data_IF_709780760380
#
_entry.id   IF_709780760380
#
_cell.length_a   1.000
_cell.length_b   1.000
_cell.length_c   1.000
_cell.angle_alpha   90.00
_cell.angle_beta   90.00
_cell.angle_gamma   90.00
#
_symmetry.space_group_name_H-M   'P 1'
#
loop_
_entity.id
_entity.type
_entity.pdbx_description
1 polymer ?
2 water ?
#
# COMPACT_ATOMS: atom_id res chain seq x y z
N UNK A 2 29.63 17.93 1.79
CA UNK A 2 28.32 17.85 2.41
C UNK A 2 28.26 16.73 3.44
N UNK A 3 27.66 17.04 4.60
CA UNK A 3 27.43 16.01 5.59
C UNK A 3 26.49 14.92 5.09
N UNK A 4 25.42 15.31 4.40
CA UNK A 4 24.51 14.32 3.83
C UNK A 4 25.21 13.48 2.76
N UNK A 5 26.18 14.06 2.03
CA UNK A 5 26.95 13.27 1.08
C UNK A 5 27.76 12.20 1.79
N UNK A 6 28.33 12.55 2.95
CA UNK A 6 29.10 11.57 3.73
C UNK A 6 28.22 10.44 4.21
N UNK A 7 27.00 10.77 4.66
CA UNK A 7 26.08 9.75 5.13
C UNK A 7 25.65 8.82 4.00
N UNK A 8 25.40 9.38 2.81
CA UNK A 8 25.03 8.54 1.68
C UNK A 8 26.19 7.65 1.27
N UNK A 9 27.41 8.19 1.26
CA UNK A 9 28.59 7.39 0.95
C UNK A 9 28.73 6.21 1.91
N UNK A 10 28.48 6.44 3.19
CA UNK A 10 28.58 5.36 4.17
C UNK A 10 27.59 4.25 3.84
N UNK A 11 26.37 4.62 3.44
CA UNK A 11 25.33 3.63 3.21
C UNK A 11 25.55 2.89 1.89
N UNK A 12 26.04 3.59 0.87
CA UNK A 12 26.33 2.94 -0.40
C UNK A 12 27.43 1.91 -0.23
N UNK A 13 28.55 2.31 0.36
CA UNK A 13 29.66 1.39 0.54
C UNK A 13 29.29 0.22 1.43
N UNK A 14 28.35 0.43 2.36
CA UNK A 14 27.94 -0.63 3.28
C UNK A 14 27.19 -1.75 2.56
N UNK A 15 26.60 -1.45 1.39
CA UNK A 15 25.76 -2.42 0.69
C UNK A 15 26.28 -2.76 -0.70
N UNK A 16 27.58 -2.60 -0.96
CA UNK A 16 28.11 -2.98 -2.27
C UNK A 16 28.09 -4.49 -2.45
N UNK A 17 28.26 -5.25 -1.37
CA UNK A 17 28.15 -6.70 -1.44
C UNK A 17 26.81 -7.13 -2.00
N UNK A 18 25.77 -6.31 -1.76
CA UNK A 18 24.44 -6.62 -2.23
C UNK A 18 24.34 -6.49 -3.74
N UNK A 19 25.04 -5.50 -4.29
CA UNK A 19 25.09 -5.31 -5.74
C UNK A 19 25.71 -6.52 -6.42
N UNK A 20 26.86 -6.97 -5.90
CA UNK A 20 27.57 -8.07 -6.55
C UNK A 20 26.76 -9.35 -6.46
N UNK A 21 26.20 -9.64 -5.28
CA UNK A 21 25.45 -10.88 -5.12
C UNK A 21 24.24 -10.90 -6.06
N UNK A 22 23.53 -9.78 -6.16
CA UNK A 22 22.34 -9.75 -7.02
C UNK A 22 22.73 -9.82 -8.47
N UNK A 23 23.81 -9.13 -8.86
CA UNK A 23 24.26 -9.18 -10.24
C UNK A 23 24.66 -10.59 -10.63
N UNK A 24 25.32 -11.32 -9.73
CA UNK A 24 25.71 -12.70 -10.03
C UNK A 24 24.50 -13.56 -10.32
N UNK A 25 23.36 -13.27 -9.68
CA UNK A 25 22.15 -14.05 -9.92
C UNK A 25 21.63 -13.85 -11.34
N UNK A 26 21.85 -12.68 -11.92
CA UNK A 26 21.38 -12.40 -13.26
C UNK A 26 22.41 -12.68 -14.34
N UNK A 27 23.63 -13.02 -13.97
CA UNK A 27 24.65 -13.30 -14.97
C UNK A 27 24.22 -14.50 -15.79
N UNK A 28 24.36 -14.38 -17.09
CA UNK A 28 23.91 -15.41 -18.02
C UNK A 28 24.69 -15.25 -19.32
N UNK A 29 24.49 -16.20 -20.23
CA UNK A 29 25.08 -16.11 -21.55
C UNK A 29 24.59 -14.87 -22.27
N UNK A 30 25.53 -14.06 -22.78
CA UNK A 30 25.19 -12.82 -23.46
C UNK A 30 24.98 -11.63 -22.56
N UNK A 31 25.11 -11.78 -21.25
CA UNK A 31 24.88 -10.72 -20.27
C UNK A 31 26.14 -10.59 -19.44
N UNK A 32 26.84 -9.47 -19.60
CA UNK A 32 28.14 -9.30 -18.96
C UNK A 32 27.98 -8.91 -17.50
N UNK A 33 28.64 -9.66 -16.61
CA UNK A 33 28.58 -9.37 -15.18
C UNK A 33 29.06 -7.95 -14.91
N UNK A 34 30.05 -7.48 -15.66
CA UNK A 34 30.55 -6.12 -15.45
C UNK A 34 29.46 -5.09 -15.67
N UNK A 35 28.63 -5.27 -16.70
CA UNK A 35 27.51 -4.37 -16.92
C UNK A 35 26.51 -4.44 -15.79
N UNK A 36 26.25 -5.66 -15.28
CA UNK A 36 25.24 -5.81 -14.23
C UNK A 36 25.68 -5.13 -12.94
N UNK A 37 26.96 -5.24 -12.60
CA UNK A 37 27.47 -4.57 -11.40
C UNK A 37 27.24 -3.07 -11.48
N UNK A 38 27.55 -2.47 -12.64
CA UNK A 38 27.36 -1.04 -12.80
C UNK A 38 25.89 -0.66 -12.74
N UNK A 39 25.04 -1.42 -13.45
CA UNK A 39 23.61 -1.17 -13.45
C UNK A 39 23.05 -1.36 -12.04
N UNK A 40 23.48 -2.42 -11.36
CA UNK A 40 23.05 -2.62 -10.00
C UNK A 40 23.52 -1.51 -9.08
N UNK A 41 24.73 -1.01 -9.29
CA UNK A 41 25.22 0.09 -8.47
C UNK A 41 24.37 1.34 -8.64
N UNK A 42 23.82 1.57 -9.84
CA UNK A 42 22.92 2.70 -10.02
C UNK A 42 21.65 2.48 -9.20
N UNK A 43 21.14 1.25 -9.19
CA UNK A 43 19.99 0.95 -8.34
C UNK A 43 20.28 1.19 -6.87
N UNK A 44 21.48 0.84 -6.42
CA UNK A 44 21.84 1.10 -5.02
C UNK A 44 21.87 2.59 -4.74
N UNK A 45 22.44 3.37 -5.65
CA UNK A 45 22.49 4.82 -5.47
C UNK A 45 21.09 5.40 -5.36
N UNK A 46 20.18 4.95 -6.24
CA UNK A 46 18.80 5.44 -6.15
C UNK A 46 18.15 5.03 -4.84
N UNK A 47 18.42 3.80 -4.38
CA UNK A 47 17.85 3.34 -3.12
C UNK A 47 18.26 4.27 -1.98
N UNK A 48 19.56 4.54 -1.85
CA UNK A 48 20.05 5.36 -0.74
C UNK A 48 19.54 6.79 -0.83
N UNK A 49 19.35 7.32 -2.04
CA UNK A 49 18.85 8.68 -2.19
C UNK A 49 17.37 8.82 -1.89
N UNK A 50 16.60 7.72 -1.93
CA UNK A 50 15.18 7.79 -1.70
C UNK A 50 14.73 7.02 -0.46
N UNK A 51 15.63 6.34 0.25
CA UNK A 51 15.24 5.52 1.39
C UNK A 51 14.66 6.41 2.50
N UNK A 52 13.61 5.93 3.15
CA UNK A 52 13.05 6.63 4.30
C UNK A 52 13.19 5.75 5.53
N UNK A 53 14.01 6.13 6.51
CA UNK A 53 14.10 5.31 7.74
C UNK A 53 12.84 5.33 8.57
N UNK A 54 11.97 6.32 8.39
CA UNK A 54 10.75 6.39 9.19
C UNK A 54 9.78 5.25 8.86
N UNK A 55 9.93 4.61 7.70
CA UNK A 55 9.15 3.43 7.39
C UNK A 55 9.84 2.21 7.99
N UNK A 56 9.19 1.04 7.86
CA UNK A 56 9.60 -0.14 8.60
C UNK A 56 10.30 -1.16 7.70
N UNK A 57 10.98 -0.71 6.67
CA UNK A 57 11.67 -1.57 5.72
C UNK A 57 13.17 -1.40 5.91
N UNK A 58 13.88 -2.52 6.07
CA UNK A 58 15.34 -2.49 6.09
C UNK A 58 15.86 -1.77 4.85
N UNK A 59 16.95 -1.02 5.03
CA UNK A 59 17.67 -0.51 3.87
C UNK A 59 18.06 -1.64 2.93
N UNK A 60 18.60 -2.73 3.48
CA UNK A 60 19.01 -3.86 2.65
C UNK A 60 17.85 -4.42 1.84
N UNK A 61 16.69 -4.60 2.48
CA UNK A 61 15.49 -5.02 1.76
C UNK A 61 15.14 -4.03 0.67
N UNK A 62 15.19 -2.73 0.98
CA UNK A 62 14.80 -1.71 0.02
C UNK A 62 15.83 -1.60 -1.09
N UNK A 63 17.12 -1.61 -0.72
CA UNK A 63 18.18 -1.53 -1.72
C UNK A 63 18.09 -2.67 -2.72
N UNK A 64 17.96 -3.89 -2.21
CA UNK A 64 17.91 -5.06 -3.08
C UNK A 64 16.76 -4.97 -4.06
N UNK A 65 15.62 -4.43 -3.63
CA UNK A 65 14.51 -4.17 -4.54
C UNK A 65 14.91 -3.18 -5.64
N UNK A 66 15.56 -2.08 -5.26
CA UNK A 66 15.97 -1.09 -6.25
C UNK A 66 17.03 -1.66 -7.19
N UNK A 67 17.94 -2.47 -6.65
CA UNK A 67 19.00 -3.06 -7.44
C UNK A 67 18.40 -4.03 -8.46
N UNK A 68 17.50 -4.90 -8.01
CA UNK A 68 16.80 -5.80 -8.92
C UNK A 68 16.07 -5.02 -10.02
N UNK A 69 15.38 -3.95 -9.63
CA UNK A 69 14.55 -3.23 -10.57
C UNK A 69 15.38 -2.55 -11.66
N UNK A 70 16.54 -2.01 -11.31
CA UNK A 70 17.39 -1.40 -12.32
C UNK A 70 17.90 -2.46 -13.29
N UNK A 71 18.30 -3.63 -12.76
CA UNK A 71 18.82 -4.68 -13.63
C UNK A 71 17.72 -5.23 -14.53
N UNK A 72 16.50 -5.39 -13.98
CA UNK A 72 15.40 -5.90 -14.80
C UNK A 72 15.06 -4.94 -15.93
N UNK A 73 14.97 -3.64 -15.63
CA UNK A 73 14.68 -2.68 -16.68
C UNK A 73 15.80 -2.62 -17.71
N UNK A 74 17.04 -2.79 -17.27
CA UNK A 74 18.15 -2.83 -18.22
C UNK A 74 18.05 -4.05 -19.13
N UNK A 75 17.67 -5.20 -18.58
CA UNK A 75 17.56 -6.38 -19.43
C UNK A 75 16.32 -6.31 -20.34
N UNK A 76 15.23 -5.72 -19.86
CA UNK A 76 14.07 -5.53 -20.72
C UNK A 76 14.36 -4.50 -21.82
N UNK A 77 15.12 -3.46 -21.48
CA UNK A 77 15.48 -2.44 -22.46
C UNK A 77 16.38 -3.00 -23.56
N UNK A 78 17.25 -3.95 -23.23
CA UNK A 78 18.19 -4.54 -24.19
C UNK A 78 17.71 -5.87 -24.76
N UNK A 79 16.41 -6.17 -24.64
CA UNK A 79 15.79 -7.34 -25.26
C UNK A 79 16.48 -8.64 -24.86
N UNK A 80 16.97 -8.71 -23.61
CA UNK A 80 17.49 -9.94 -23.06
C UNK A 80 16.53 -10.56 -22.05
N UNK A 81 15.27 -10.08 -22.03
CA UNK A 81 14.25 -10.29 -20.99
C UNK A 81 14.73 -11.06 -19.76
N UNK B 3 -10.01 6.14 3.87
CA UNK B 3 -8.68 6.41 4.40
C UNK B 3 -8.73 6.73 5.87
N UNK B 4 -8.86 8.02 6.19
CA UNK B 4 -9.05 8.42 7.58
C UNK B 4 -10.37 7.88 8.13
N UNK B 5 -11.38 7.76 7.27
CA UNK B 5 -12.66 7.20 7.68
C UNK B 5 -12.49 5.78 8.22
N UNK B 6 -11.81 4.91 7.45
CA UNK B 6 -11.62 3.54 7.88
C UNK B 6 -10.87 3.46 9.20
N UNK B 7 -9.92 4.36 9.43
CA UNK B 7 -9.19 4.39 10.70
C UNK B 7 -10.15 4.66 11.87
N UNK B 8 -11.04 5.64 11.71
CA UNK B 8 -11.97 5.95 12.80
C UNK B 8 -12.98 4.83 13.01
N UNK B 9 -13.39 4.16 11.94
CA UNK B 9 -14.36 3.07 12.06
C UNK B 9 -13.80 1.95 12.92
N UNK B 10 -12.51 1.65 12.76
CA UNK B 10 -11.88 0.60 13.57
C UNK B 10 -11.94 0.97 15.05
N UNK B 11 -11.59 2.21 15.39
CA UNK B 11 -11.56 2.61 16.79
C UNK B 11 -12.96 2.71 17.36
N UNK B 12 -13.92 3.19 16.57
CA UNK B 12 -15.31 3.26 17.03
C UNK B 12 -15.83 1.85 17.34
N UNK B 13 -15.71 0.93 16.39
CA UNK B 13 -16.33 -0.38 16.54
C UNK B 13 -15.69 -1.18 17.67
N UNK B 14 -14.45 -0.88 18.02
CA UNK B 14 -13.81 -1.63 19.09
C UNK B 14 -14.28 -1.15 20.47
N UNK B 15 -14.97 -0.01 20.54
CA UNK B 15 -15.39 0.57 21.81
C UNK B 15 -16.90 0.58 21.97
N UNK B 16 -17.63 -0.21 21.17
CA UNK B 16 -19.09 -0.20 21.26
C UNK B 16 -19.57 -0.68 22.63
N UNK B 17 -18.96 -1.73 23.16
CA UNK B 17 -19.40 -2.24 24.45
C UNK B 17 -19.26 -1.17 25.52
N UNK B 18 -18.27 -0.29 25.38
CA UNK B 18 -18.10 0.80 26.33
C UNK B 18 -19.31 1.73 26.32
N UNK B 19 -19.89 1.98 25.14
CA UNK B 19 -21.12 2.76 25.04
C UNK B 19 -22.23 2.10 25.85
N UNK B 20 -22.42 0.80 25.66
CA UNK B 20 -23.49 0.10 26.36
C UNK B 20 -23.25 0.13 27.86
N UNK B 21 -22.02 -0.20 28.29
CA UNK B 21 -21.72 -0.26 29.71
C UNK B 21 -22.08 1.05 30.41
N UNK B 22 -21.69 2.18 29.81
CA UNK B 22 -22.00 3.46 30.41
C UNK B 22 -23.49 3.77 30.30
N UNK B 23 -24.12 3.37 29.19
CA UNK B 23 -25.54 3.66 29.04
C UNK B 23 -26.36 2.96 30.12
N UNK B 24 -25.97 1.75 30.50
CA UNK B 24 -26.75 1.01 31.50
C UNK B 24 -26.69 1.70 32.86
N UNK B 25 -25.59 2.41 33.15
CA UNK B 25 -25.51 3.14 34.42
C UNK B 25 -26.57 4.22 34.53
N UNK B 26 -26.93 4.85 33.41
CA UNK B 26 -27.91 5.94 33.44
C UNK B 26 -29.33 5.47 33.21
N UNK B 27 -29.56 4.18 33.05
CA UNK B 27 -30.90 3.68 32.81
C UNK B 27 -31.68 3.60 34.12
N UNK B 28 -32.86 4.20 34.12
CA UNK B 28 -33.85 4.00 35.18
C UNK B 28 -35.20 4.47 34.65
N UNK B 29 -36.16 4.69 35.56
CA UNK B 29 -37.54 4.98 35.17
C UNK B 29 -37.61 6.22 34.27
N UNK B 30 -38.11 6.02 33.05
CA UNK B 30 -38.32 7.09 32.11
C UNK B 30 -37.18 7.35 31.14
N UNK B 31 -36.00 6.82 31.41
CA UNK B 31 -34.84 7.00 30.53
C UNK B 31 -34.62 5.67 29.82
N UNK B 32 -34.97 5.59 28.55
CA UNK B 32 -34.91 4.32 27.84
C UNK B 32 -33.49 4.01 27.37
N UNK B 33 -33.07 2.76 27.62
CA UNK B 33 -31.71 2.34 27.32
C UNK B 33 -31.36 2.53 25.85
N UNK B 34 -32.36 2.38 24.96
CA UNK B 34 -32.08 2.46 23.53
C UNK B 34 -31.73 3.88 23.12
N UNK B 35 -32.39 4.87 23.72
CA UNK B 35 -31.99 6.26 23.52
C UNK B 35 -30.57 6.49 24.03
N UNK B 36 -30.25 5.94 25.19
CA UNK B 36 -28.94 6.19 25.81
C UNK B 36 -27.82 5.55 25.01
N UNK B 37 -28.08 4.38 24.41
CA UNK B 37 -27.06 3.77 23.55
C UNK B 37 -26.79 4.67 22.35
N UNK B 38 -27.86 5.15 21.71
CA UNK B 38 -27.69 6.03 20.56
C UNK B 38 -26.91 7.29 20.96
N UNK B 39 -27.40 7.99 21.98
CA UNK B 39 -26.75 9.22 22.44
C UNK B 39 -25.30 8.94 22.82
N UNK B 40 -25.07 7.87 23.58
CA UNK B 40 -23.72 7.53 23.98
C UNK B 40 -22.82 7.24 22.79
N UNK B 41 -23.36 6.55 21.78
CA UNK B 41 -22.61 6.29 20.55
C UNK B 41 -22.17 7.60 19.91
N UNK B 42 -23.01 8.63 19.99
CA UNK B 42 -22.63 9.93 19.45
C UNK B 42 -21.39 10.45 20.18
N UNK B 43 -21.34 10.25 21.50
CA UNK B 43 -20.16 10.68 22.25
C UNK B 43 -18.92 9.91 21.86
N UNK B 44 -19.08 8.62 21.56
CA UNK B 44 -17.93 7.81 21.15
C UNK B 44 -17.39 8.29 19.82
N UNK B 45 -18.27 8.65 18.89
CA UNK B 45 -17.83 9.20 17.63
C UNK B 45 -17.07 10.49 17.86
N UNK B 46 -17.57 11.35 18.75
CA UNK B 46 -16.88 12.61 19.03
C UNK B 46 -15.53 12.36 19.67
N UNK B 47 -15.43 11.33 20.51
CA UNK B 47 -14.16 11.01 21.14
C UNK B 47 -13.12 10.57 20.11
N UNK B 48 -13.50 9.67 19.20
CA UNK B 48 -12.56 9.17 18.21
C UNK B 48 -12.11 10.28 17.28
N UNK B 49 -12.99 11.22 16.97
CA UNK B 49 -12.63 12.29 16.03
C UNK B 49 -11.67 13.31 16.66
N UNK B 50 -11.69 13.46 17.99
CA UNK B 50 -10.87 14.44 18.68
C UNK B 50 -9.77 13.82 19.54
N UNK B 51 -9.63 12.50 19.52
CA UNK B 51 -8.63 11.85 20.35
C UNK B 51 -7.23 12.16 19.83
N UNK B 52 -6.32 12.46 20.77
CA UNK B 52 -4.91 12.71 20.48
C UNK B 52 -4.08 11.55 21.02
N UNK B 53 -3.60 10.65 20.14
CA UNK B 53 -2.79 9.52 20.63
C UNK B 53 -1.40 9.92 21.10
N UNK B 54 -0.96 11.14 20.84
CA UNK B 54 0.36 11.60 21.25
C UNK B 54 0.37 12.15 22.68
N UNK B 55 -0.72 11.99 23.42
CA UNK B 55 -0.76 12.28 24.85
C UNK B 55 -1.10 11.02 25.63
N UNK B 56 -0.97 11.10 26.95
CA UNK B 56 -0.88 9.90 27.78
C UNK B 56 -2.22 9.47 28.36
N UNK B 57 -3.33 9.88 27.75
CA UNK B 57 -4.65 9.41 28.14
C UNK B 57 -5.09 8.34 27.14
N UNK B 58 -5.44 7.16 27.65
CA UNK B 58 -5.85 6.09 26.75
C UNK B 58 -7.19 6.43 26.12
N UNK B 59 -7.43 5.84 24.94
CA UNK B 59 -8.65 6.15 24.21
C UNK B 59 -9.90 5.76 25.01
N UNK B 60 -9.89 4.56 25.61
CA UNK B 60 -11.08 4.10 26.33
C UNK B 60 -11.44 5.05 27.48
N UNK B 61 -10.43 5.68 28.10
CA UNK B 61 -10.70 6.62 29.20
C UNK B 61 -11.23 7.94 28.66
N UNK B 62 -10.61 8.45 27.59
CA UNK B 62 -11.14 9.66 26.94
C UNK B 62 -12.53 9.42 26.36
N UNK B 63 -12.77 8.24 25.79
CA UNK B 63 -14.08 7.93 25.25
C UNK B 63 -15.12 7.87 26.36
N UNK B 64 -14.78 7.23 27.47
CA UNK B 64 -15.70 7.18 28.60
C UNK B 64 -16.14 8.59 29.01
N UNK B 65 -15.20 9.52 29.06
CA UNK B 65 -15.57 10.89 29.40
C UNK B 65 -16.54 11.48 28.38
N UNK B 66 -16.26 11.27 27.09
CA UNK B 66 -17.11 11.89 26.07
C UNK B 66 -18.49 11.24 26.02
N UNK B 67 -18.54 9.93 26.24
CA UNK B 67 -19.81 9.21 26.25
C UNK B 67 -20.68 9.68 27.40
N UNK B 68 -20.11 9.72 28.61
CA UNK B 68 -20.82 10.28 29.76
C UNK B 68 -21.31 11.68 29.46
N UNK B 69 -20.42 12.55 28.96
CA UNK B 69 -20.78 13.94 28.72
C UNK B 69 -21.95 14.06 27.76
N UNK B 70 -21.91 13.31 26.65
CA UNK B 70 -23.02 13.34 25.71
C UNK B 70 -24.34 12.95 26.39
N UNK B 71 -24.30 11.92 27.23
CA UNK B 71 -25.52 11.46 27.89
C UNK B 71 -26.01 12.49 28.90
N UNK B 72 -25.10 13.06 29.71
CA UNK B 72 -25.51 14.06 30.68
C UNK B 72 -26.14 15.27 30.02
N UNK B 73 -25.58 15.72 28.89
CA UNK B 73 -26.16 16.88 28.22
C UNK B 73 -27.54 16.56 27.63
N UNK B 74 -27.74 15.32 27.18
CA UNK B 74 -29.06 14.89 26.74
C UNK B 74 -30.04 14.88 27.91
N UNK B 75 -29.60 14.37 29.07
CA UNK B 75 -30.46 14.30 30.24
C UNK B 75 -30.83 15.70 30.75
N UNK B 76 -29.89 16.65 30.69
CA UNK B 76 -30.20 18.01 31.11
C UNK B 76 -31.10 18.71 30.10
N UNK B 77 -30.88 18.46 28.80
CA UNK B 77 -31.73 19.07 27.78
C UNK B 77 -33.18 18.61 27.93
N UNK B 78 -33.39 17.35 28.30
CA UNK B 78 -34.72 16.78 28.47
C UNK B 78 -35.10 16.66 29.95
N UNK B 79 -34.53 17.51 30.80
CA UNK B 79 -34.80 17.50 32.24
C UNK B 79 -34.60 16.10 32.85
N UNK C 6 -27.31 21.98 17.21
CA UNK C 6 -28.64 22.37 16.76
C UNK C 6 -28.86 21.96 15.30
N UNK C 7 -30.08 22.18 14.81
CA UNK C 7 -30.46 21.82 13.44
C UNK C 7 -30.20 20.34 13.19
N UNK C 8 -28.95 19.99 12.89
CA UNK C 8 -28.60 18.58 12.76
C UNK C 8 -28.93 17.81 14.02
N UNK C 9 -28.63 18.37 15.19
CA UNK C 9 -28.90 17.67 16.44
C UNK C 9 -30.40 17.45 16.64
N UNK C 10 -31.23 18.33 16.09
CA UNK C 10 -32.67 18.12 16.12
C UNK C 10 -33.04 16.90 15.27
N UNK C 11 -32.52 16.85 14.04
CA UNK C 11 -32.82 15.74 13.14
C UNK C 11 -32.37 14.40 13.71
N UNK C 12 -31.20 14.38 14.37
CA UNK C 12 -30.71 13.13 14.92
C UNK C 12 -31.58 12.67 16.08
N UNK C 13 -31.81 13.56 17.04
CA UNK C 13 -32.60 13.17 18.22
C UNK C 13 -34.02 12.81 17.84
N UNK C 14 -34.56 13.43 16.80
CA UNK C 14 -35.93 13.16 16.41
C UNK C 14 -36.08 11.82 15.70
N UNK C 15 -34.98 11.21 15.26
CA UNK C 15 -35.05 9.95 14.52
C UNK C 15 -34.26 8.83 15.19
N UNK C 16 -34.07 8.90 16.51
CA UNK C 16 -33.42 7.79 17.21
C UNK C 16 -34.27 6.53 17.13
N UNK C 17 -35.59 6.69 17.20
CA UNK C 17 -36.48 5.53 17.14
C UNK C 17 -36.33 4.79 15.82
N UNK C 18 -36.09 5.52 14.73
CA UNK C 18 -35.88 4.87 13.44
C UNK C 18 -34.77 3.83 13.51
N UNK C 19 -33.72 4.09 14.31
CA UNK C 19 -32.64 3.11 14.45
C UNK C 19 -33.17 1.83 15.07
N UNK C 20 -34.00 1.96 16.12
CA UNK C 20 -34.56 0.79 16.78
C UNK C 20 -35.45 0.01 15.81
N UNK C 21 -36.27 0.72 15.04
CA UNK C 21 -37.19 0.03 14.14
C UNK C 21 -36.43 -0.77 13.09
N UNK C 22 -35.36 -0.20 12.53
CA UNK C 22 -34.59 -0.90 11.52
C UNK C 22 -33.79 -2.04 12.15
N UNK C 23 -33.22 -1.80 13.34
CA UNK C 23 -32.38 -2.81 13.96
C UNK C 23 -33.18 -4.06 14.34
N UNK C 24 -34.43 -3.90 14.75
CA UNK C 24 -35.25 -5.06 15.11
C UNK C 24 -35.54 -5.95 13.91
N UNK C 25 -35.37 -5.46 12.69
CA UNK C 25 -35.53 -6.32 11.51
C UNK C 25 -34.50 -7.44 11.48
N UNK C 26 -33.41 -7.31 12.23
CA UNK C 26 -32.32 -8.27 12.21
C UNK C 26 -32.31 -9.17 13.44
N UNK C 27 -33.48 -9.41 14.03
CA UNK C 27 -33.57 -10.17 15.27
C UNK C 27 -33.01 -11.58 15.12
N UNK C 28 -33.29 -12.23 13.97
CA UNK C 28 -32.95 -13.65 13.82
C UNK C 28 -31.47 -13.89 13.59
N UNK C 29 -30.65 -12.84 13.49
CA UNK C 29 -29.21 -13.02 13.46
C UNK C 29 -28.65 -13.43 14.81
N UNK C 30 -29.44 -13.37 15.87
CA UNK C 30 -28.97 -13.66 17.21
C UNK C 30 -28.00 -12.64 17.76
N UNK C 31 -27.67 -11.60 17.01
CA UNK C 31 -26.73 -10.58 17.46
C UNK C 31 -27.44 -9.66 18.44
N UNK C 32 -26.70 -9.27 19.49
CA UNK C 32 -27.23 -8.42 20.54
C UNK C 32 -27.82 -7.13 19.96
N UNK C 33 -29.08 -6.86 20.30
CA UNK C 33 -29.77 -5.67 19.79
C UNK C 33 -29.04 -4.39 20.21
N UNK C 34 -28.43 -4.39 21.40
CA UNK C 34 -27.68 -3.22 21.84
C UNK C 34 -26.58 -2.85 20.84
N UNK C 35 -25.85 -3.86 20.35
CA UNK C 35 -24.78 -3.56 19.41
C UNK C 35 -25.33 -3.08 18.07
N UNK C 36 -26.44 -3.67 17.61
CA UNK C 36 -27.05 -3.22 16.37
C UNK C 36 -27.49 -1.77 16.47
N UNK C 37 -28.11 -1.39 17.59
CA UNK C 37 -28.56 -0.02 17.77
C UNK C 37 -27.39 0.94 17.67
N UNK C 38 -26.29 0.61 18.34
CA UNK C 38 -25.10 1.45 18.26
C UNK C 38 -24.60 1.55 16.83
N UNK C 39 -24.50 0.41 16.13
CA UNK C 39 -24.04 0.42 14.74
C UNK C 39 -24.98 1.22 13.87
N UNK C 40 -26.29 0.99 14.04
CA UNK C 40 -27.26 1.73 13.25
C UNK C 40 -27.22 3.22 13.51
N UNK C 41 -26.89 3.62 14.76
CA UNK C 41 -26.78 5.05 15.04
C UNK C 41 -25.70 5.68 14.19
N UNK C 42 -24.56 4.98 14.03
CA UNK C 42 -23.52 5.43 13.11
C UNK C 42 -24.10 5.69 11.72
N UNK C 43 -24.92 4.74 11.23
CA UNK C 43 -25.58 4.96 9.97
C UNK C 43 -26.45 6.19 9.94
N UNK C 44 -27.18 6.45 11.04
CA UNK C 44 -28.05 7.62 11.10
C UNK C 44 -27.24 8.91 11.05
N UNK C 45 -26.11 8.93 11.75
CA UNK C 45 -25.25 10.12 11.75
C UNK C 45 -24.59 10.32 10.40
N UNK C 46 -24.25 9.23 9.69
CA UNK C 46 -23.76 9.37 8.34
C UNK C 46 -24.82 9.97 7.42
N UNK C 47 -26.06 9.50 7.56
CA UNK C 47 -27.13 10.00 6.69
C UNK C 47 -27.35 11.50 6.89
N UNK C 48 -27.36 11.94 8.15
CA UNK C 48 -27.56 13.36 8.44
C UNK C 48 -26.40 14.18 7.87
N UNK C 49 -25.18 13.66 8.01
CA UNK C 49 -24.00 14.39 7.54
C UNK C 49 -23.92 14.48 6.02
N UNK C 50 -24.71 13.68 5.29
CA UNK C 50 -24.54 13.57 3.84
C UNK C 50 -25.86 13.72 3.09
N UNK C 51 -26.86 14.36 3.69
CA UNK C 51 -28.22 14.38 3.14
C UNK C 51 -28.33 15.00 1.75
N UNK C 52 -28.23 16.34 1.67
CA UNK C 52 -28.53 17.14 0.49
C UNK C 52 -30.03 17.06 0.18
N UNK C 53 -30.81 18.07 0.59
CA UNK C 53 -32.27 17.98 0.47
C UNK C 53 -32.82 18.15 -0.92
N UNK C 54 -32.01 18.63 -1.88
CA UNK C 54 -32.51 18.91 -3.22
C UNK C 54 -32.53 17.68 -4.13
N UNK C 55 -32.08 16.52 -3.65
CA UNK C 55 -32.08 15.30 -4.45
C UNK C 55 -33.45 14.65 -4.55
N UNK C 56 -34.48 15.23 -3.93
CA UNK C 56 -35.88 14.80 -3.93
C UNK C 56 -36.13 13.54 -3.11
N UNK C 57 -35.18 13.10 -2.28
CA UNK C 57 -35.36 11.94 -1.42
C UNK C 57 -35.53 12.43 0.01
N UNK C 58 -36.58 11.95 0.69
CA UNK C 58 -36.87 12.38 2.05
C UNK C 58 -35.80 11.85 3.01
N UNK C 59 -35.58 12.60 4.09
CA UNK C 59 -34.52 12.25 5.03
C UNK C 59 -34.80 10.92 5.74
N UNK C 60 -36.08 10.60 5.97
CA UNK C 60 -36.40 9.35 6.65
C UNK C 60 -36.07 8.15 5.78
N UNK C 61 -36.32 8.25 4.48
CA UNK C 61 -36.00 7.14 3.58
C UNK C 61 -34.50 7.01 3.36
N UNK C 62 -33.81 8.14 3.16
CA UNK C 62 -32.37 8.11 3.03
C UNK C 62 -31.70 7.57 4.29
N UNK C 63 -32.20 7.96 5.47
CA UNK C 63 -31.64 7.45 6.72
C UNK C 63 -31.96 5.98 6.90
N UNK C 64 -33.14 5.54 6.49
CA UNK C 64 -33.45 4.11 6.56
C UNK C 64 -32.42 3.29 5.80
N UNK C 65 -32.04 3.75 4.61
CA UNK C 65 -31.04 3.05 3.82
C UNK C 65 -29.70 3.01 4.53
N UNK C 66 -29.22 4.18 4.97
CA UNK C 66 -27.91 4.26 5.62
C UNK C 66 -27.86 3.44 6.89
N UNK C 67 -28.96 3.37 7.63
CA UNK C 67 -29.00 2.60 8.87
C UNK C 67 -28.97 1.11 8.56
N UNK C 68 -29.84 0.66 7.65
CA UNK C 68 -29.84 -0.74 7.27
C UNK C 68 -28.49 -1.15 6.68
N UNK C 69 -27.93 -0.30 5.81
CA UNK C 69 -26.65 -0.62 5.18
C UNK C 69 -25.54 -0.75 6.21
N UNK C 70 -25.47 0.20 7.15
CA UNK C 70 -24.44 0.12 8.18
C UNK C 70 -24.52 -1.19 8.96
N UNK C 71 -25.74 -1.63 9.28
CA UNK C 71 -25.91 -2.88 10.00
C UNK C 71 -25.52 -4.06 9.12
N UNK C 72 -25.95 -4.03 7.85
CA UNK C 72 -25.65 -5.14 6.95
C UNK C 72 -24.15 -5.33 6.81
N UNK C 73 -23.42 -4.25 6.50
CA UNK C 73 -21.98 -4.35 6.37
C UNK C 73 -21.34 -4.88 7.64
N UNK C 74 -21.83 -4.44 8.80
CA UNK C 74 -21.29 -4.91 10.07
C UNK C 74 -21.55 -6.40 10.26
N UNK C 75 -22.76 -6.87 9.92
CA UNK C 75 -23.06 -8.29 10.04
C UNK C 75 -22.26 -9.13 9.06
N UNK C 76 -22.15 -8.70 7.81
CA UNK C 76 -21.39 -9.52 6.87
C UNK C 76 -19.89 -9.44 7.14
N UNK C 77 -19.40 -8.29 7.63
CA UNK C 77 -18.00 -8.17 7.97
C UNK C 77 -17.59 -9.16 9.05
N UNK C 78 -18.53 -9.53 9.93
CA UNK C 78 -18.20 -10.37 11.08
C UNK C 78 -18.77 -11.78 10.98
N UNK C 79 -19.40 -12.15 9.88
CA UNK C 79 -19.93 -13.50 9.74
C UNK C 79 -19.03 -14.31 8.82
N UNK D 2 9.36 5.66 -9.36
CA UNK D 2 9.28 6.22 -8.01
C UNK D 2 9.87 5.27 -6.97
N UNK D 3 10.63 5.83 -6.03
CA UNK D 3 11.05 5.07 -4.87
C UNK D 3 9.92 4.77 -3.90
N UNK D 4 8.87 5.59 -3.91
CA UNK D 4 7.70 5.28 -3.10
C UNK D 4 7.01 4.02 -3.58
N UNK D 5 6.92 3.84 -4.91
CA UNK D 5 6.26 2.65 -5.43
C UNK D 5 7.06 1.40 -5.14
N UNK D 6 8.40 1.50 -5.13
CA UNK D 6 9.23 0.36 -4.77
C UNK D 6 8.99 -0.07 -3.33
N UNK D 7 8.75 0.90 -2.44
CA UNK D 7 8.46 0.56 -1.05
C UNK D 7 7.06 -0.01 -0.92
N UNK D 8 6.10 0.57 -1.62
CA UNK D 8 4.74 0.04 -1.59
C UNK D 8 4.70 -1.38 -2.14
N UNK D 9 5.44 -1.63 -3.23
CA UNK D 9 5.50 -2.98 -3.80
C UNK D 9 6.04 -3.99 -2.81
N UNK D 10 7.03 -3.59 -2.00
CA UNK D 10 7.60 -4.51 -1.01
C UNK D 10 6.55 -4.88 0.04
N UNK D 11 5.77 -3.90 0.49
CA UNK D 11 4.80 -4.16 1.56
C UNK D 11 3.57 -4.88 1.04
N UNK D 12 3.16 -4.62 -0.19
CA UNK D 12 2.09 -5.42 -0.80
C UNK D 12 2.52 -6.89 -0.90
N UNK D 13 3.66 -7.16 -1.52
CA UNK D 13 4.07 -8.55 -1.73
C UNK D 13 4.34 -9.26 -0.41
N UNK D 14 4.84 -8.54 0.60
CA UNK D 14 5.06 -9.13 1.91
C UNK D 14 3.77 -9.59 2.57
N UNK D 15 2.62 -9.06 2.18
CA UNK D 15 1.38 -9.32 2.89
C UNK D 15 0.28 -9.91 2.00
N UNK D 16 0.67 -10.67 0.97
CA UNK D 16 -0.33 -11.36 0.17
C UNK D 16 -1.11 -12.40 0.99
N UNK D 17 -0.47 -13.00 2.00
CA UNK D 17 -1.15 -13.99 2.83
C UNK D 17 -2.37 -13.39 3.52
N UNK D 18 -2.28 -12.11 3.91
CA UNK D 18 -3.40 -11.47 4.58
C UNK D 18 -4.65 -11.48 3.71
N UNK D 19 -4.49 -11.30 2.39
CA UNK D 19 -5.63 -11.34 1.48
C UNK D 19 -6.31 -12.71 1.52
N UNK D 20 -5.50 -13.77 1.56
CA UNK D 20 -6.05 -15.12 1.59
C UNK D 20 -6.76 -15.39 2.91
N UNK D 21 -6.10 -15.07 4.04
CA UNK D 21 -6.69 -15.34 5.36
C UNK D 21 -8.07 -14.69 5.46
N UNK D 22 -8.20 -13.48 4.94
CA UNK D 22 -9.48 -12.77 4.99
C UNK D 22 -10.42 -13.28 3.90
N UNK D 23 -9.92 -13.47 2.68
CA UNK D 23 -10.77 -13.96 1.60
C UNK D 23 -11.46 -15.25 1.98
N UNK D 24 -10.75 -16.14 2.68
CA UNK D 24 -11.32 -17.43 3.00
C UNK D 24 -12.45 -17.35 4.02
N UNK D 25 -12.59 -16.23 4.72
CA UNK D 25 -13.71 -16.06 5.63
C UNK D 25 -15.02 -15.81 4.90
N UNK D 26 -14.95 -15.27 3.69
CA UNK D 26 -16.13 -14.98 2.88
C UNK D 26 -16.48 -16.11 1.91
N UNK D 27 -16.00 -17.33 2.18
CA UNK D 27 -16.26 -18.43 1.27
C UNK D 27 -17.69 -18.94 1.36
N UNK D 28 -18.31 -18.83 2.54
CA UNK D 28 -19.71 -19.25 2.69
C UNK D 28 -20.65 -18.41 1.83
N UNK D 29 -20.23 -17.22 1.41
CA UNK D 29 -20.95 -16.44 0.41
C UNK D 29 -20.51 -16.95 -0.95
N UNK D 30 -21.17 -18.01 -1.42
CA UNK D 30 -20.77 -18.79 -2.58
C UNK D 30 -20.20 -18.07 -3.78
N UNK D 31 -19.11 -17.34 -3.54
CA UNK D 31 -18.33 -16.69 -4.58
C UNK D 31 -16.96 -17.35 -4.63
N UNK D 32 -16.45 -17.55 -5.84
CA UNK D 32 -15.18 -18.24 -6.02
C UNK D 32 -14.06 -17.59 -5.22
N UNK D 33 -13.26 -18.42 -4.57
CA UNK D 33 -12.13 -17.91 -3.81
C UNK D 33 -11.18 -17.13 -4.71
N UNK D 34 -11.05 -17.53 -5.98
CA UNK D 34 -10.15 -16.83 -6.90
C UNK D 34 -10.54 -15.37 -7.05
N UNK D 35 -11.84 -15.09 -7.21
CA UNK D 35 -12.29 -13.71 -7.30
C UNK D 35 -12.06 -12.97 -6.00
N UNK D 36 -12.34 -13.61 -4.86
CA UNK D 36 -12.18 -12.95 -3.56
C UNK D 36 -10.73 -12.55 -3.33
N UNK D 37 -9.78 -13.39 -3.78
CA UNK D 37 -8.37 -13.02 -3.63
C UNK D 37 -8.06 -11.78 -4.46
N UNK D 38 -8.54 -11.74 -5.72
CA UNK D 38 -8.31 -10.59 -6.57
C UNK D 38 -8.88 -9.32 -5.95
N UNK D 39 -10.16 -9.35 -5.59
CA UNK D 39 -10.80 -8.19 -4.96
C UNK D 39 -10.08 -7.82 -3.67
N UNK D 40 -9.74 -8.81 -2.86
CA UNK D 40 -9.04 -8.52 -1.62
C UNK D 40 -7.69 -7.89 -1.86
N UNK D 41 -7.01 -8.31 -2.94
CA UNK D 41 -5.72 -7.72 -3.28
C UNK D 41 -5.86 -6.24 -3.59
N UNK D 42 -6.92 -5.87 -4.30
CA UNK D 42 -7.19 -4.46 -4.58
C UNK D 42 -7.27 -3.66 -3.28
N UNK D 43 -7.96 -4.21 -2.27
CA UNK D 43 -8.01 -3.54 -0.98
C UNK D 43 -6.66 -3.45 -0.31
N UNK D 44 -5.82 -4.46 -0.49
CA UNK D 44 -4.45 -4.41 0.05
C UNK D 44 -3.64 -3.33 -0.63
N UNK D 45 -3.79 -3.21 -1.96
CA UNK D 45 -3.11 -2.15 -2.70
C UNK D 45 -3.55 -0.79 -2.19
N UNK D 46 -4.86 -0.60 -2.01
CA UNK D 46 -5.35 0.69 -1.53
C UNK D 46 -4.85 0.96 -0.12
N UNK D 47 -4.79 -0.08 0.72
CA UNK D 47 -4.30 0.10 2.08
C UNK D 47 -2.87 0.61 2.08
N UNK D 48 -1.96 -0.11 1.39
CA UNK D 48 -0.56 0.26 1.39
C UNK D 48 -0.36 1.66 0.80
N UNK D 49 -1.14 2.02 -0.23
CA UNK D 49 -1.00 3.33 -0.84
C UNK D 49 -1.43 4.46 0.10
N UNK D 50 -2.43 4.23 0.94
CA UNK D 50 -3.00 5.29 1.77
C UNK D 50 -2.57 5.21 3.23
N UNK D 51 -1.80 4.20 3.61
CA UNK D 51 -1.44 4.03 5.01
C UNK D 51 -0.62 5.21 5.51
N UNK D 52 -0.93 5.67 6.73
CA UNK D 52 -0.20 6.75 7.39
C UNK D 52 0.68 6.17 8.48
N UNK D 53 2.00 6.07 8.27
CA UNK D 53 2.84 5.31 9.21
C UNK D 53 2.98 5.94 10.59
N UNK D 54 2.91 7.26 10.71
CA UNK D 54 3.04 7.89 12.03
C UNK D 54 1.70 8.06 12.72
N UNK D 55 0.61 7.54 12.16
CA UNK D 55 -0.62 7.37 12.93
C UNK D 55 -0.51 6.08 13.75
N UNK D 56 -1.49 5.84 14.63
CA UNK D 56 -1.36 4.83 15.67
C UNK D 56 -2.01 3.50 15.30
N UNK D 57 -2.34 3.27 14.04
CA UNK D 57 -2.97 2.03 13.61
C UNK D 57 -1.97 1.22 12.80
N UNK D 58 -1.78 -0.03 13.21
CA UNK D 58 -0.83 -0.91 12.52
C UNK D 58 -1.27 -1.15 11.09
N UNK D 59 -0.30 -1.46 10.23
CA UNK D 59 -0.59 -1.71 8.82
C UNK D 59 -1.50 -2.90 8.64
N UNK D 60 -1.25 -3.99 9.38
CA UNK D 60 -2.08 -5.18 9.26
C UNK D 60 -3.53 -4.89 9.64
N UNK D 61 -3.73 -4.08 10.70
CA UNK D 61 -5.08 -3.71 11.10
C UNK D 61 -5.77 -2.86 10.03
N UNK D 62 -5.06 -1.86 9.52
CA UNK D 62 -5.63 -0.99 8.48
C UNK D 62 -5.88 -1.77 7.20
N UNK D 63 -4.97 -2.65 6.82
CA UNK D 63 -5.13 -3.38 5.57
C UNK D 63 -6.26 -4.40 5.66
N UNK D 64 -6.38 -5.09 6.80
CA UNK D 64 -7.52 -5.99 7.00
C UNK D 64 -8.85 -5.26 6.78
N UNK D 65 -8.94 -4.03 7.26
CA UNK D 65 -10.15 -3.25 7.05
C UNK D 65 -10.34 -2.93 5.57
N UNK D 66 -9.26 -2.56 4.88
CA UNK D 66 -9.40 -2.23 3.46
C UNK D 66 -9.70 -3.45 2.61
N UNK D 67 -9.14 -4.61 2.97
CA UNK D 67 -9.41 -5.84 2.24
C UNK D 67 -10.87 -6.25 2.44
N UNK D 68 -11.34 -6.20 3.69
CA UNK D 68 -12.76 -6.46 3.96
C UNK D 68 -13.66 -5.50 3.20
N UNK D 69 -13.35 -4.20 3.26
CA UNK D 69 -14.22 -3.21 2.64
C UNK D 69 -14.34 -3.43 1.13
N UNK D 70 -13.25 -3.85 0.48
CA UNK D 70 -13.30 -4.08 -0.96
C UNK D 70 -14.16 -5.29 -1.29
N UNK D 71 -13.98 -6.37 -0.52
CA UNK D 71 -14.83 -7.55 -0.70
C UNK D 71 -16.29 -7.21 -0.44
N UNK D 72 -16.57 -6.48 0.67
CA UNK D 72 -17.95 -6.15 1.00
C UNK D 72 -18.58 -5.25 -0.06
N UNK D 73 -17.80 -4.36 -0.65
CA UNK D 73 -18.34 -3.58 -1.77
C UNK D 73 -18.61 -4.45 -2.98
N UNK D 74 -17.75 -5.46 -3.19
CA UNK D 74 -17.99 -6.39 -4.29
C UNK D 74 -19.23 -7.24 -4.04
N UNK D 75 -19.46 -7.64 -2.79
CA UNK D 75 -20.64 -8.45 -2.49
C UNK D 75 -21.92 -7.64 -2.58
N UNK D 76 -21.86 -6.35 -2.23
CA UNK D 76 -23.06 -5.53 -2.29
C UNK D 76 -23.39 -5.11 -3.72
N UNK D 77 -22.37 -4.98 -4.58
CA UNK D 77 -22.62 -4.71 -5.99
C UNK D 77 -23.23 -5.91 -6.69
N UNK D 78 -22.92 -7.12 -6.25
CA UNK D 78 -23.36 -8.35 -6.88
C UNK D 78 -24.40 -9.08 -6.03
N UNK D 79 -25.33 -8.33 -5.43
CA UNK D 79 -26.43 -8.92 -4.67
C UNK D 79 -27.66 -8.04 -4.71
N UNK E 5 -19.91 7.48 -11.69
CA UNK E 5 -19.40 8.24 -12.82
C UNK E 5 -17.97 7.83 -13.14
N UNK E 6 -17.13 7.79 -12.11
CA UNK E 6 -15.75 7.33 -12.25
C UNK E 6 -15.59 5.85 -11.99
N UNK E 7 -16.70 5.10 -11.87
CA UNK E 7 -16.66 3.69 -11.56
C UNK E 7 -16.02 2.89 -12.70
N UNK E 8 -14.71 2.72 -12.66
CA UNK E 8 -14.01 1.84 -13.58
C UNK E 8 -14.05 0.39 -13.13
N UNK E 9 -14.80 0.07 -12.07
CA UNK E 9 -14.87 -1.30 -11.58
C UNK E 9 -15.55 -2.24 -12.58
N UNK E 10 -16.34 -1.69 -13.51
CA UNK E 10 -16.89 -2.53 -14.56
C UNK E 10 -15.79 -3.15 -15.41
N UNK E 11 -14.77 -2.34 -15.73
CA UNK E 11 -13.64 -2.86 -16.49
C UNK E 11 -12.90 -3.95 -15.71
N UNK E 12 -12.58 -3.65 -14.45
CA UNK E 12 -11.75 -4.56 -13.66
C UNK E 12 -12.49 -5.87 -13.40
N UNK E 13 -13.76 -5.78 -12.99
CA UNK E 13 -14.54 -6.99 -12.72
C UNK E 13 -14.65 -7.86 -13.97
N UNK E 14 -14.73 -7.24 -15.15
CA UNK E 14 -14.89 -8.00 -16.39
C UNK E 14 -13.64 -8.77 -16.78
N UNK E 15 -12.50 -8.50 -16.15
CA UNK E 15 -11.23 -9.13 -16.53
C UNK E 15 -10.63 -9.95 -15.40
N UNK E 16 -11.45 -10.36 -14.42
CA UNK E 16 -10.91 -11.13 -13.30
C UNK E 16 -10.53 -12.54 -13.73
N UNK E 17 -11.39 -13.20 -14.52
CA UNK E 17 -11.07 -14.55 -14.95
C UNK E 17 -9.86 -14.57 -15.87
N UNK E 18 -9.53 -13.44 -16.50
CA UNK E 18 -8.29 -13.33 -17.25
C UNK E 18 -7.07 -13.48 -16.34
N UNK E 19 -7.18 -13.00 -15.09
CA UNK E 19 -6.09 -13.17 -14.14
C UNK E 19 -5.88 -14.65 -13.81
N UNK E 20 -6.98 -15.37 -13.57
CA UNK E 20 -6.86 -16.77 -13.18
C UNK E 20 -6.35 -17.60 -14.36
N UNK E 21 -6.86 -17.33 -15.57
CA UNK E 21 -6.43 -18.08 -16.74
C UNK E 21 -4.93 -17.93 -16.96
N UNK E 22 -4.39 -16.73 -16.75
CA UNK E 22 -2.96 -16.54 -16.92
C UNK E 22 -2.18 -17.17 -15.77
N UNK E 23 -2.71 -17.07 -14.54
CA UNK E 23 -2.02 -17.65 -13.40
C UNK E 23 -1.97 -19.16 -13.47
N UNK E 24 -2.98 -19.80 -14.07
CA UNK E 24 -2.95 -21.25 -14.23
C UNK E 24 -1.86 -21.69 -15.19
N UNK E 25 -1.41 -20.81 -16.09
CA UNK E 25 -0.34 -21.18 -17.01
C UNK E 25 0.95 -21.52 -16.28
N UNK E 26 1.14 -21.04 -15.06
CA UNK E 26 2.36 -21.29 -14.30
C UNK E 26 2.18 -22.41 -13.29
N UNK E 27 1.33 -23.39 -13.62
CA UNK E 27 1.14 -24.57 -12.79
C UNK E 27 2.46 -25.28 -12.50
N UNK E 28 3.40 -25.26 -13.44
CA UNK E 28 4.67 -25.96 -13.28
C UNK E 28 5.72 -25.15 -12.52
N UNK E 29 5.40 -23.90 -12.16
CA UNK E 29 6.25 -23.13 -11.27
C UNK E 29 5.89 -23.46 -9.83
N UNK E 30 6.90 -23.61 -8.98
CA UNK E 30 6.67 -23.91 -7.58
C UNK E 30 6.23 -22.73 -6.74
N UNK E 31 5.35 -21.88 -7.28
CA UNK E 31 4.71 -20.80 -6.53
C UNK E 31 3.23 -21.11 -6.41
N UNK E 32 2.68 -20.96 -5.20
CA UNK E 32 1.27 -21.25 -4.98
C UNK E 32 0.39 -20.35 -5.83
N UNK E 33 -0.70 -20.92 -6.36
CA UNK E 33 -1.59 -20.18 -7.26
C UNK E 33 -2.14 -18.92 -6.57
N UNK E 34 -2.39 -19.00 -5.25
CA UNK E 34 -2.92 -17.83 -4.54
C UNK E 34 -2.02 -16.61 -4.72
N UNK E 35 -0.71 -16.80 -4.68
CA UNK E 35 0.21 -15.69 -4.90
C UNK E 35 0.12 -15.17 -6.33
N UNK E 36 0.04 -16.06 -7.31
CA UNK E 36 0.00 -15.63 -8.71
C UNK E 36 -1.27 -14.84 -9.01
N UNK E 37 -2.41 -15.22 -8.41
CA UNK E 37 -3.64 -14.46 -8.61
C UNK E 37 -3.48 -13.04 -8.11
N UNK E 38 -2.89 -12.87 -6.92
CA UNK E 38 -2.68 -11.52 -6.38
C UNK E 38 -1.74 -10.73 -7.27
N UNK E 39 -0.59 -11.32 -7.62
CA UNK E 39 0.39 -10.63 -8.47
C UNK E 39 -0.25 -10.27 -9.81
N UNK E 40 -0.92 -11.23 -10.43
CA UNK E 40 -1.63 -10.93 -11.67
C UNK E 40 -2.61 -9.79 -11.53
N UNK E 41 -3.35 -9.77 -10.41
CA UNK E 41 -4.30 -8.68 -10.18
C UNK E 41 -3.61 -7.32 -10.15
N UNK E 42 -2.45 -7.25 -9.49
CA UNK E 42 -1.63 -6.04 -9.55
C UNK E 42 -1.39 -5.64 -11.00
N UNK E 43 -1.10 -6.62 -11.86
CA UNK E 43 -0.91 -6.32 -13.26
C UNK E 43 -2.16 -5.78 -13.93
N UNK E 44 -3.31 -6.34 -13.59
CA UNK E 44 -4.56 -5.85 -14.18
C UNK E 44 -4.85 -4.42 -13.75
N UNK E 45 -4.55 -4.09 -12.49
CA UNK E 45 -4.72 -2.73 -11.99
C UNK E 45 -3.83 -1.76 -12.77
N UNK E 46 -2.59 -2.16 -13.04
CA UNK E 46 -1.70 -1.31 -13.83
C UNK E 46 -2.19 -1.17 -15.26
N UNK E 47 -2.84 -2.21 -15.79
CA UNK E 47 -3.35 -2.13 -17.16
C UNK E 47 -4.45 -1.09 -17.29
N UNK E 48 -5.44 -1.12 -16.38
CA UNK E 48 -6.56 -0.19 -16.49
C UNK E 48 -6.12 1.23 -16.20
N UNK E 49 -5.05 1.41 -15.41
CA UNK E 49 -4.56 2.74 -15.11
C UNK E 49 -3.72 3.34 -16.23
N UNK E 50 -3.23 2.50 -17.15
CA UNK E 50 -2.39 2.97 -18.25
C UNK E 50 -2.96 2.63 -19.61
N UNK E 51 -4.17 2.08 -19.66
CA UNK E 51 -4.76 1.74 -20.95
C UNK E 51 -5.10 3.01 -21.72
N UNK E 52 -4.72 3.04 -22.99
CA UNK E 52 -5.05 4.14 -23.88
C UNK E 52 -6.03 3.66 -24.94
N UNK E 53 -7.33 3.97 -24.82
CA UNK E 53 -8.30 3.50 -25.83
C UNK E 53 -8.11 4.13 -27.20
N UNK E 54 -7.35 5.23 -27.29
CA UNK E 54 -7.10 5.85 -28.59
C UNK E 54 -6.15 5.03 -29.45
N UNK E 55 -5.38 4.12 -28.85
CA UNK E 55 -4.52 3.22 -29.60
C UNK E 55 -5.34 2.04 -30.11
N UNK E 56 -4.73 1.26 -31.00
CA UNK E 56 -5.41 0.14 -31.64
C UNK E 56 -5.01 -1.17 -30.97
N UNK E 57 -5.51 -1.34 -29.75
CA UNK E 57 -5.28 -2.56 -28.98
C UNK E 57 -6.43 -2.72 -27.97
N UNK E 58 -7.09 -3.87 -28.00
CA UNK E 58 -8.19 -4.13 -27.09
C UNK E 58 -7.68 -4.24 -25.65
N UNK E 59 -8.55 -3.90 -24.70
CA UNK E 59 -8.16 -3.87 -23.30
C UNK E 59 -7.74 -5.26 -22.81
N UNK E 60 -8.51 -6.29 -23.16
CA UNK E 60 -8.18 -7.64 -22.73
C UNK E 60 -6.86 -8.11 -23.32
N UNK E 61 -6.50 -7.62 -24.51
CA UNK E 61 -5.18 -7.93 -25.07
C UNK E 61 -4.08 -7.23 -24.27
N UNK E 62 -4.26 -5.94 -24.01
CA UNK E 62 -3.28 -5.20 -23.21
C UNK E 62 -3.25 -5.71 -21.77
N UNK E 63 -4.43 -6.05 -21.22
CA UNK E 63 -4.49 -6.52 -19.84
C UNK E 63 -3.72 -7.84 -19.68
N UNK E 64 -3.87 -8.76 -20.63
CA UNK E 64 -3.15 -10.03 -20.54
C UNK E 64 -1.65 -9.83 -20.55
N UNK E 65 -1.16 -8.85 -21.33
CA UNK E 65 0.27 -8.60 -21.39
C UNK E 65 0.80 -8.12 -20.04
N UNK E 66 0.10 -7.18 -19.41
CA UNK E 66 0.54 -6.68 -18.10
C UNK E 66 0.37 -7.72 -17.01
N UNK E 67 -0.69 -8.53 -17.07
CA UNK E 67 -0.91 -9.57 -16.08
C UNK E 67 0.21 -10.60 -16.15
N UNK E 68 0.53 -11.05 -17.36
CA UNK E 68 1.62 -12.01 -17.52
C UNK E 68 2.96 -11.36 -17.18
N UNK E 69 3.18 -10.11 -17.58
CA UNK E 69 4.45 -9.45 -17.29
C UNK E 69 4.66 -9.31 -15.79
N UNK E 70 3.62 -8.86 -15.08
CA UNK E 70 3.72 -8.73 -13.63
C UNK E 70 4.11 -10.05 -12.99
N UNK E 71 3.50 -11.15 -13.42
CA UNK E 71 3.83 -12.46 -12.87
C UNK E 71 5.27 -12.84 -13.20
N UNK E 72 5.67 -12.64 -14.46
CA UNK E 72 7.03 -13.00 -14.88
C UNK E 72 8.07 -12.21 -14.09
N UNK E 73 7.84 -10.91 -13.89
CA UNK E 73 8.77 -10.11 -13.10
C UNK E 73 8.86 -10.63 -11.67
N UNK E 74 7.72 -11.00 -11.10
CA UNK E 74 7.72 -11.55 -9.74
C UNK E 74 8.53 -12.84 -9.68
N UNK E 75 8.39 -13.69 -10.69
CA UNK E 75 9.10 -14.96 -10.69
C UNK E 75 10.60 -14.77 -10.93
N UNK E 76 10.97 -13.87 -11.84
CA UNK E 76 12.38 -13.59 -12.07
C UNK E 76 13.02 -13.05 -10.80
N UNK E 77 12.36 -12.07 -10.18
CA UNK E 77 12.85 -11.45 -8.96
C UNK E 77 13.08 -12.49 -7.86
N UNK E 78 12.27 -13.54 -7.81
CA UNK E 78 12.41 -14.56 -6.77
C UNK E 78 13.11 -15.82 -7.26
N UNK E 79 13.71 -15.78 -8.45
CA UNK E 79 14.54 -16.85 -8.96
C UNK E 79 13.77 -18.17 -9.07
N UNK E 80 12.59 -18.10 -9.68
CA UNK E 80 11.74 -19.26 -9.91
C UNK E 80 11.63 -19.54 -11.40
N UNK E 81 11.53 -20.83 -11.74
CA UNK E 81 11.39 -21.21 -13.14
C UNK E 81 10.11 -20.64 -13.72
N UNK E 82 10.20 -20.13 -14.94
CA UNK E 82 9.07 -19.50 -15.59
C UNK E 82 8.38 -20.47 -16.55
N UNK F 5 17.79 14.48 -16.57
CA UNK F 5 17.47 14.31 -17.99
C UNK F 5 17.21 12.84 -18.32
N UNK F 6 16.42 12.60 -19.36
CA UNK F 6 16.34 11.25 -19.91
C UNK F 6 17.60 10.89 -20.66
N UNK F 7 18.31 11.89 -21.20
CA UNK F 7 19.55 11.67 -21.90
C UNK F 7 20.71 11.35 -20.97
N UNK F 8 20.53 11.58 -19.66
CA UNK F 8 21.54 11.12 -18.69
C UNK F 8 21.72 9.63 -18.78
N UNK F 9 20.61 8.88 -18.85
CA UNK F 9 20.66 7.43 -18.88
C UNK F 9 21.44 6.93 -20.08
N UNK F 10 21.30 7.58 -21.23
CA UNK F 10 22.04 7.16 -22.41
C UNK F 10 23.54 7.38 -22.20
N UNK F 11 23.92 8.57 -21.75
CA UNK F 11 25.33 8.87 -21.50
C UNK F 11 25.96 7.88 -20.53
N UNK F 12 25.23 7.47 -19.50
CA UNK F 12 25.78 6.56 -18.51
C UNK F 12 25.97 5.17 -19.10
N UNK F 13 24.93 4.65 -19.77
CA UNK F 13 24.93 3.25 -20.18
C UNK F 13 26.00 2.96 -21.21
N UNK F 14 26.29 3.90 -22.10
CA UNK F 14 27.30 3.64 -23.12
C UNK F 14 28.69 4.09 -22.68
N UNK F 15 28.86 4.52 -21.44
CA UNK F 15 30.18 4.74 -20.88
C UNK F 15 30.51 3.71 -19.81
N UNK F 16 29.70 2.65 -19.70
CA UNK F 16 29.96 1.59 -18.71
C UNK F 16 31.31 0.92 -18.97
N UNK F 17 31.66 0.70 -20.24
CA UNK F 17 32.96 0.11 -20.54
C UNK F 17 34.10 0.98 -20.02
N UNK F 18 33.91 2.30 -20.05
CA UNK F 18 34.97 3.18 -19.54
C UNK F 18 35.31 2.85 -18.09
N UNK F 19 34.29 2.55 -17.28
CA UNK F 19 34.53 2.21 -15.88
C UNK F 19 35.43 0.99 -15.78
N UNK F 20 35.18 -0.01 -16.62
CA UNK F 20 35.95 -1.24 -16.57
C UNK F 20 37.41 -0.99 -17.00
N UNK F 21 37.61 -0.29 -18.12
CA UNK F 21 38.98 -0.07 -18.60
C UNK F 21 39.83 0.60 -17.52
N UNK F 22 39.25 1.56 -16.81
CA UNK F 22 39.99 2.23 -15.74
C UNK F 22 40.15 1.31 -14.53
N UNK F 23 39.07 0.61 -14.14
CA UNK F 23 39.15 -0.25 -12.97
C UNK F 23 40.13 -1.40 -13.16
N UNK F 24 40.28 -1.88 -14.39
CA UNK F 24 41.25 -2.95 -14.66
C UNK F 24 42.68 -2.51 -14.42
N UNK F 25 42.96 -1.22 -14.51
CA UNK F 25 44.36 -0.83 -14.27
C UNK F 25 44.70 -0.79 -12.79
N UNK F 26 43.72 -1.00 -11.91
CA UNK F 26 43.94 -1.02 -10.47
C UNK F 26 43.82 -2.41 -9.88
N UNK F 27 43.71 -3.47 -10.70
CA UNK F 27 43.55 -4.80 -10.11
C UNK F 27 44.87 -5.41 -9.65
N UNK F 28 45.94 -4.61 -9.59
CA UNK F 28 47.19 -5.03 -8.98
C UNK F 28 47.18 -4.84 -7.46
N UNK F 29 46.01 -4.63 -6.86
CA UNK F 29 45.85 -4.47 -5.43
C UNK F 29 45.32 -5.77 -4.81
N UNK F 30 44.72 -5.66 -3.62
CA UNK F 30 44.04 -6.77 -2.99
C UNK F 30 42.56 -6.49 -2.85
N UNK F 31 42.01 -5.74 -3.80
CA UNK F 31 40.57 -5.44 -3.84
C UNK F 31 39.98 -6.12 -5.06
N UNK F 32 38.79 -6.68 -4.88
CA UNK F 32 38.14 -7.38 -5.98
C UNK F 32 37.75 -6.41 -7.08
N UNK F 33 37.84 -6.89 -8.33
CA UNK F 33 37.46 -6.07 -9.47
C UNK F 33 36.00 -5.66 -9.37
N UNK F 34 35.16 -6.53 -8.79
CA UNK F 34 33.74 -6.22 -8.68
C UNK F 34 33.51 -4.94 -7.86
N UNK F 35 34.23 -4.79 -6.76
CA UNK F 35 34.06 -3.59 -5.94
C UNK F 35 34.61 -2.36 -6.66
N UNK F 36 35.70 -2.52 -7.41
CA UNK F 36 36.27 -1.39 -8.14
C UNK F 36 35.31 -0.91 -9.22
N UNK F 37 34.63 -1.82 -9.90
CA UNK F 37 33.65 -1.43 -10.91
C UNK F 37 32.50 -0.66 -10.26
N UNK F 38 31.99 -1.18 -9.14
CA UNK F 38 30.95 -0.46 -8.42
C UNK F 38 31.42 0.96 -8.06
N UNK F 39 32.59 1.08 -7.46
CA UNK F 39 33.11 2.39 -7.06
C UNK F 39 33.32 3.27 -8.28
N UNK F 40 33.92 2.72 -9.33
CA UNK F 40 34.11 3.52 -10.53
C UNK F 40 32.80 4.02 -11.11
N UNK F 41 31.75 3.20 -11.02
CA UNK F 41 30.44 3.58 -11.53
C UNK F 41 29.87 4.76 -10.75
N UNK F 42 30.12 4.80 -9.44
CA UNK F 42 29.83 6.00 -8.67
C UNK F 42 30.54 7.22 -9.26
N UNK F 43 31.81 7.05 -9.62
CA UNK F 43 32.52 8.16 -10.25
C UNK F 43 31.91 8.59 -11.57
N UNK F 44 31.43 7.63 -12.35
CA UNK F 44 30.77 7.95 -13.61
C UNK F 44 29.47 8.71 -13.36
N UNK F 45 28.67 8.28 -12.38
CA UNK F 45 27.43 8.99 -12.06
C UNK F 45 27.73 10.41 -11.63
N UNK F 46 28.76 10.60 -10.80
CA UNK F 46 29.12 11.95 -10.37
C UNK F 46 29.53 12.81 -11.55
N UNK F 47 30.29 12.26 -12.48
CA UNK F 47 30.72 13.03 -13.65
C UNK F 47 29.52 13.48 -14.49
N UNK F 48 28.57 12.58 -14.73
CA UNK F 48 27.44 12.89 -15.60
C UNK F 48 26.51 13.90 -14.93
N UNK F 49 26.35 13.79 -13.60
CA UNK F 49 25.52 14.75 -12.88
C UNK F 49 26.15 16.13 -12.79
N UNK F 50 27.46 16.25 -13.04
CA UNK F 50 28.17 17.51 -12.90
C UNK F 50 28.92 17.88 -14.18
N UNK F 51 28.40 17.49 -15.33
CA UNK F 51 29.07 17.74 -16.60
C UNK F 51 28.43 18.91 -17.33
N UNK F 52 29.26 19.78 -17.90
CA UNK F 52 28.79 20.92 -18.66
C UNK F 52 28.86 20.61 -20.15
N UNK F 53 27.73 20.56 -20.86
CA UNK F 53 27.77 20.31 -22.31
C UNK F 53 28.46 21.43 -23.10
N UNK F 54 29.73 21.68 -22.80
CA UNK F 54 30.53 22.68 -23.49
C UNK F 54 31.99 22.56 -23.07
N UNK F 55 32.66 23.70 -22.88
CA UNK F 55 34.03 23.77 -22.39
C UNK F 55 35.03 23.06 -23.29
N UNK F 56 36.31 23.12 -22.93
CA UNK F 56 37.38 22.45 -23.65
C UNK F 56 37.61 21.01 -23.17
N UNK F 57 36.91 20.59 -22.12
CA UNK F 57 36.91 19.21 -21.65
C UNK F 57 35.50 18.67 -21.83
N UNK F 58 35.39 17.50 -22.44
CA UNK F 58 34.09 16.89 -22.68
C UNK F 58 33.95 15.59 -21.91
N UNK F 59 32.86 14.86 -22.18
CA UNK F 59 32.38 13.81 -21.28
C UNK F 59 33.45 12.77 -20.98
N UNK F 60 34.00 12.14 -22.02
CA UNK F 60 34.89 11.00 -21.83
C UNK F 60 36.07 11.38 -20.94
N UNK F 61 36.72 12.50 -21.23
CA UNK F 61 37.89 12.89 -20.44
C UNK F 61 37.51 13.28 -19.03
N UNK F 62 36.40 14.02 -18.87
CA UNK F 62 35.95 14.37 -17.52
C UNK F 62 35.51 13.14 -16.74
N UNK F 63 34.81 12.22 -17.40
CA UNK F 63 34.37 11.00 -16.74
C UNK F 63 35.56 10.14 -16.31
N UNK F 64 36.60 10.08 -17.14
CA UNK F 64 37.78 9.29 -16.80
C UNK F 64 38.43 9.80 -15.52
N UNK F 65 38.51 11.11 -15.36
CA UNK F 65 39.10 11.69 -14.16
C UNK F 65 38.29 11.30 -12.93
N UNK F 66 36.98 11.54 -12.98
CA UNK F 66 36.11 11.25 -11.84
C UNK F 66 36.11 9.77 -11.51
N UNK F 67 36.07 8.92 -12.53
CA UNK F 67 36.12 7.48 -12.29
C UNK F 67 37.42 7.10 -11.61
N UNK F 68 38.54 7.60 -12.13
CA UNK F 68 39.83 7.30 -11.52
C UNK F 68 39.92 7.89 -10.11
N UNK F 69 39.42 9.11 -9.93
CA UNK F 69 39.54 9.75 -8.62
C UNK F 69 38.78 8.98 -7.56
N UNK F 70 37.55 8.54 -7.88
CA UNK F 70 36.76 7.81 -6.90
C UNK F 70 37.42 6.50 -6.50
N UNK F 71 38.01 5.79 -7.47
CA UNK F 71 38.72 4.57 -7.16
C UNK F 71 39.96 4.86 -6.32
N UNK F 72 40.71 5.92 -6.68
CA UNK F 72 41.87 6.31 -5.89
C UNK F 72 41.48 6.61 -4.46
N UNK F 73 40.42 7.40 -4.27
CA UNK F 73 39.99 7.77 -2.92
C UNK F 73 39.48 6.56 -2.15
N UNK F 74 38.86 5.60 -2.84
CA UNK F 74 38.42 4.39 -2.17
C UNK F 74 39.60 3.56 -1.69
N UNK F 75 40.63 3.42 -2.54
CA UNK F 75 41.80 2.65 -2.16
C UNK F 75 42.65 3.38 -1.13
N UNK F 76 42.79 4.70 -1.25
CA UNK F 76 43.52 5.43 -0.21
C UNK F 76 42.76 5.44 1.11
N UNK F 77 41.43 5.49 1.06
CA UNK F 77 40.65 5.44 2.29
C UNK F 77 40.86 4.12 3.01
N UNK F 78 41.04 3.03 2.26
CA UNK F 78 41.37 1.73 2.84
C UNK F 78 42.86 1.46 2.81
N UNK F 79 43.69 2.49 2.56
CA UNK F 79 45.13 2.46 2.79
C UNK F 79 45.83 1.46 1.88
N UNK F 80 45.69 1.67 0.57
CA UNK F 80 46.41 0.89 -0.43
C UNK F 80 47.24 1.80 -1.32
N UNK F 81 46.59 2.48 -2.25
CA UNK F 81 47.29 3.38 -3.16
C UNK F 81 47.34 4.79 -2.58
#
# INVERSE_FOLDING_TARGET
>A
PNGDQAARAILIERNLRLVVYIARKFENTGINIEDLISIGTIGLIKAVNTFNPEKKIKLATYASRCIENEILMYLRRNNKIR
>B
PNGDQAARAILIERNLRLVVYIARKFENTGINIEDLISIGTIGLIKAVNTFNPEKKIKLATYASRCIENEILMYLRRNNKIR
>C
PNGDQAARAILIERNLRLVVYIARKFENTGINIEDLISIGTIGLIKAVNTFNPEKKIKLATYASRCIENEILMYLRRNNKIR
>D
PNGDQAARAILIERNLRLVVYIARKFENTGINIEDLISIGTIGLIKAVNTFNPEKKIKLATYASRCIENEILMYLRRNNKIR
>E
PNGDQAARAILIERNLRLVVYIARKFENTGINIEDLISIGTIGLIKAVNTFNPEKKIKLATYASRCIENEILMYLRRNNKIR
>F
PNGDQAARAILIERNLRLVVYIARKFENTGINIEDLISIGTIGLIKAVNTFNPEKKIKLATYASRCIENEILMYLRRNNKIR
#
